data_IF_134390756302
#
_entry.id   IF_134390756302
#
_cell.length_a   1.000
_cell.length_b   1.000
_cell.length_c   1.000
_cell.angle_alpha   90.00
_cell.angle_beta   90.00
_cell.angle_gamma   90.00
#
_symmetry.space_group_name_H-M   'P 1'
#
loop_
_entity.id
_entity.type
_entity.pdbx_description
1 polymer ?
#
# COMPACT_ATOMS: atom_id res chain seq x y z
N UNK A 1 -34.39 -7.93 -38.39
CA UNK A 1 -34.77 -6.85 -39.16
C UNK A 1 -34.11 -5.27 -38.61
N UNK A 2 -32.74 -4.90 -39.34
CA UNK A 2 -31.91 -4.35 -38.77
C UNK A 2 -32.39 -2.90 -38.08
N UNK A 3 -33.54 -2.28 -37.93
CA UNK A 3 -34.52 -1.69 -37.30
C UNK A 3 -34.47 -2.19 -35.80
N UNK A 4 -34.51 -2.99 -35.59
CA UNK A 4 -34.43 -3.43 -34.03
C UNK A 4 -32.72 -2.95 -33.00
N UNK A 5 -32.06 -3.14 -33.98
CA UNK A 5 -30.94 -2.75 -33.65
C UNK A 5 -30.45 -1.34 -33.57
N UNK A 6 -31.12 -0.52 -33.83
CA UNK A 6 -30.90 0.71 -33.72
C UNK A 6 -32.10 1.43 -32.60
N UNK A 7 -32.38 1.29 -32.13
CA UNK A 7 -33.18 1.32 -30.83
C UNK A 7 -32.47 1.19 -29.61
N UNK A 8 -31.85 2.16 -29.10
CA UNK A 8 -31.46 1.83 -27.76
C UNK A 8 -31.69 1.30 -26.82
N UNK A 9 -31.78 0.11 -26.46
CA UNK A 9 -32.15 -0.86 -25.29
C UNK A 9 -32.73 0.86 -24.27
N UNK A 10 -34.60 0.19 -23.85
CA UNK A 10 -34.73 1.84 -22.91
C UNK A 10 -34.25 1.69 -21.82
N UNK A 11 -33.47 0.43 -21.10
CA UNK A 11 -33.08 0.37 -19.98
C UNK A 11 -31.50 0.68 -19.76
N UNK A 12 -31.08 1.71 -19.77
CA UNK A 12 -29.69 2.08 -19.26
C UNK A 12 -29.58 1.88 -17.90
N UNK A 13 -29.27 0.81 -17.36
CA UNK A 13 -29.06 0.75 -16.07
C UNK A 13 -27.79 0.96 -16.02
N UNK A 14 -27.37 2.28 -16.06
CA UNK A 14 -26.20 2.68 -15.32
C UNK A 14 -26.31 2.94 -14.27
N UNK A 15 -25.99 2.05 -12.82
CA UNK A 15 -25.90 2.98 -11.70
C UNK A 15 -25.31 4.06 -11.38
N UNK A 16 -25.54 4.73 -10.66
CA UNK A 16 -24.56 6.22 -10.44
C UNK A 16 -23.08 5.99 -9.74
N UNK A 17 -22.44 6.05 -10.14
CA UNK A 17 -21.34 5.68 -9.65
C UNK A 17 -20.78 5.89 -8.13
N UNK A 18 -21.64 7.12 -7.96
CA UNK A 18 -21.21 7.84 -6.38
C UNK A 18 -22.93 8.27 -6.02
N UNK A 19 -23.02 7.62 -5.11
CA UNK A 19 -24.40 8.88 -4.05
C UNK A 19 -24.05 9.48 -3.63
N UNK A 20 -24.60 10.36 -3.54
CA UNK A 20 -24.61 11.57 -2.18
C UNK A 20 -24.98 11.10 -0.69
N UNK A 21 -24.18 11.04 0.00
CA UNK A 21 -24.66 10.06 1.47
C UNK A 21 -24.97 11.35 2.18
N UNK A 22 -26.03 11.80 2.56
CA UNK A 22 -26.80 12.56 3.46
C UNK A 22 -26.26 12.04 4.83
N UNK A 23 -25.89 12.82 5.98
CA UNK A 23 -25.07 12.02 6.71
C UNK A 23 -26.60 11.67 8.13
N UNK A 24 -27.26 11.20 8.29
CA UNK A 24 -28.44 10.64 8.87
C UNK A 24 -28.46 9.49 8.69
N UNK A 25 -27.94 8.91 7.06
CA UNK A 25 -28.29 7.58 7.09
C UNK A 25 -26.62 6.24 7.29
N UNK A 26 -25.23 6.91 7.75
CA UNK A 26 -24.07 6.38 8.15
C UNK A 26 -24.42 5.38 9.49
N UNK A 27 -25.42 5.54 9.91
CA UNK A 27 -25.17 4.72 11.46
C UNK A 27 -25.41 2.85 11.10
N UNK A 28 -26.83 3.23 10.43
CA UNK A 28 -27.49 1.72 9.75
C UNK A 28 -26.97 0.90 8.76
N UNK A 29 -25.98 1.53 8.43
CA UNK A 29 -26.06 0.83 7.04
C UNK A 29 -23.98 0.12 7.16
N UNK A 30 -23.23 1.24 8.22
CA UNK A 30 -22.19 1.04 8.60
C UNK A 30 -22.16 -0.59 9.08
N UNK A 31 -22.81 -0.77 9.72
CA UNK A 31 -23.39 -2.47 11.11
C UNK A 31 -23.38 -3.43 10.01
N UNK A 32 -23.85 -3.41 8.79
CA UNK A 32 -24.54 -4.33 7.63
C UNK A 32 -22.88 -4.61 6.83
N UNK A 33 -22.13 -3.84 6.74
CA UNK A 33 -20.97 -3.77 6.24
C UNK A 33 -19.87 -4.68 6.56
N UNK A 34 -20.05 -4.45 7.64
CA UNK A 34 -19.00 -5.09 8.77
C UNK A 34 -19.28 -6.45 9.06
N UNK A 35 -20.81 -7.31 8.56
CA UNK A 35 -20.76 -8.60 9.42
C UNK A 35 -19.81 -9.11 8.29
N UNK A 36 -20.29 -8.71 6.61
CA UNK A 36 -19.79 -9.53 5.61
C UNK A 36 -18.45 -9.33 5.35
N UNK A 37 -17.52 -8.55 6.19
CA UNK A 37 -16.45 -8.48 5.59
C UNK A 37 -15.39 -8.76 6.42
N UNK A 38 -15.83 -9.65 7.82
CA UNK A 38 -14.65 -10.24 8.85
C UNK A 38 -14.74 -11.74 8.24
N UNK A 39 -15.43 -12.37 7.09
CA UNK A 39 -14.87 -13.45 6.59
C UNK A 39 -13.65 -13.54 5.57
N UNK A 40 -12.98 -12.80 5.27
CA UNK A 40 -12.20 -12.04 3.79
C UNK A 40 -11.15 -11.80 4.44
N UNK A 41 -10.68 -11.57 5.75
CA UNK A 41 -9.45 -11.05 6.26
C UNK A 41 -9.24 -11.83 7.18
N UNK A 42 -8.90 -12.56 7.48
CA UNK A 42 -7.75 -14.07 7.80
C UNK A 42 -6.59 -13.19 7.97
N UNK A 43 -6.06 -12.03 8.98
CA UNK A 43 -5.17 -11.29 9.25
C UNK A 43 -4.25 -12.38 10.45
N UNK A 44 -3.48 -12.85 9.57
CA UNK A 44 -2.73 -13.57 9.99
C UNK A 44 -1.85 -12.60 11.32
N UNK A 45 -2.09 -13.08 12.62
CA UNK A 45 -1.36 -12.28 13.72
C UNK A 45 -0.27 -11.98 13.61
N UNK A 46 0.65 -11.30 12.82
CA UNK A 46 2.49 -11.66 13.33
C UNK A 46 2.40 -11.27 14.84
N UNK A 47 3.10 -12.01 15.59
CA UNK A 47 3.18 -11.55 16.95
C UNK A 47 3.82 -10.39 17.30
N UNK A 48 3.47 -9.37 18.10
CA UNK A 48 3.54 -8.54 18.12
C UNK A 48 5.40 -8.26 18.61
N UNK A 49 6.36 -8.10 18.09
CA UNK A 49 7.74 -7.64 18.87
C UNK A 49 7.93 -6.66 18.95
N UNK A 50 7.94 -6.04 20.45
CA UNK A 50 8.09 -4.68 21.03
C UNK A 50 9.76 -4.75 21.35
N UNK A 51 9.56 -4.43 19.40
CA UNK A 51 11.24 -3.50 19.53
C UNK A 51 10.89 -2.50 20.23
N UNK A 52 12.40 -2.18 20.92
CA UNK A 52 12.41 -1.56 21.99
C UNK A 52 11.82 0.12 21.16
N UNK A 53 11.23 0.52 21.24
CA UNK A 53 10.17 1.64 20.52
C UNK A 53 10.95 3.11 20.07
N UNK A 54 12.67 3.17 20.69
CA UNK A 54 13.05 4.32 20.53
C UNK A 54 14.39 4.02 19.78
N UNK A 55 14.47 2.81 18.98
CA UNK A 55 15.43 2.49 17.72
C UNK A 55 14.48 2.36 16.60
N UNK A 56 13.06 1.81 16.50
CA UNK A 56 12.38 1.44 15.78
C UNK A 56 11.89 2.90 15.24
N UNK A 57 11.81 3.74 16.20
CA UNK A 57 11.65 5.30 15.57
C UNK A 57 12.74 5.96 14.60
N UNK A 58 14.15 5.47 15.09
CA UNK A 58 15.08 6.09 14.09
C UNK A 58 15.39 5.32 12.83
N UNK A 59 15.12 3.67 12.76
CA UNK A 59 15.79 3.41 11.97
C UNK A 59 15.08 2.44 11.43
N UNK A 60 13.32 2.04 11.97
CA UNK A 60 11.89 1.46 11.30
C UNK A 60 11.60 1.74 9.83
N UNK A 61 11.01 1.15 9.77
CA UNK A 61 10.44 1.18 8.11
C UNK A 61 8.99 0.59 8.12
N UNK A 62 8.33 0.74 6.87
CA UNK A 62 7.05 0.47 6.99
C UNK A 62 5.69 1.32 7.55
N UNK A 63 4.60 1.30 7.87
CA UNK A 63 3.92 1.99 8.09
C UNK A 63 4.13 2.48 9.62
N UNK A 64 4.01 3.30 9.89
CA UNK A 64 4.42 4.31 11.28
C UNK A 64 5.48 3.92 11.56
N UNK A 65 6.38 3.52 10.76
CA UNK A 65 7.86 3.27 11.37
C UNK A 65 8.12 2.08 12.11
N UNK A 66 6.88 1.03 12.25
CA UNK A 66 6.68 0.22 13.18
C UNK A 66 7.52 -1.44 12.95
N UNK A 67 8.32 -1.25 11.82
CA UNK A 67 8.83 -2.60 11.55
C UNK A 67 10.27 -2.63 11.57
N UNK A 68 11.13 -3.25 12.01
CA UNK A 68 12.55 -3.43 11.99
C UNK A 68 13.34 -4.98 11.67
N UNK A 69 14.34 -5.07 11.08
CA UNK A 69 14.65 -6.64 10.85
C UNK A 69 14.59 -7.23 10.02
N UNK A 70 13.07 -7.34 9.72
CA UNK A 70 12.37 -7.82 8.57
C UNK A 70 13.01 -7.90 7.39
N UNK A 71 13.85 -6.38 6.42
CA UNK A 71 14.45 -6.79 5.46
C UNK A 71 15.59 -7.58 5.34
N UNK A 72 16.72 -7.36 6.78
CA UNK A 72 17.61 -8.34 6.83
C UNK A 72 17.36 -9.74 6.64
N UNK A 73 16.30 -9.99 7.43
CA UNK A 73 15.81 -11.41 7.37
C UNK A 73 15.28 -12.25 5.66
N UNK A 74 14.89 -10.92 5.18
CA UNK A 74 14.64 -12.07 3.67
C UNK A 74 15.55 -10.89 3.04
N UNK A 75 17.19 -10.54 3.09
CA UNK A 75 17.84 -9.68 2.09
C UNK A 75 18.26 -11.04 1.14
N UNK A 76 18.44 -12.33 1.55
CA UNK A 76 18.56 -13.11 0.44
C UNK A 76 17.33 -13.66 -1.03
N UNK A 77 16.01 -13.10 -1.04
CA UNK A 77 15.06 -12.84 -1.65
C UNK A 77 14.96 -11.60 -2.17
N UNK A 78 14.47 -10.79 -1.52
CA UNK A 78 14.17 -9.32 -1.65
C UNK A 78 15.76 -8.14 -1.40
N UNK A 79 16.38 -8.58 -1.22
CA UNK A 79 18.36 -7.45 -0.87
C UNK A 79 18.49 -6.45 -2.60
N UNK A 80 18.00 -7.29 -3.45
CA UNK A 80 17.69 -6.66 -5.03
C UNK A 80 17.19 -5.63 -5.45
N UNK A 81 15.91 -5.92 -4.50
CA UNK A 81 14.71 -4.64 -5.42
C UNK A 81 14.71 -3.91 -3.61
N UNK A 82 16.01 -3.87 -2.96
CA UNK A 82 16.17 -2.81 -1.90
C UNK A 82 17.27 -1.98 -2.21
N UNK A 83 17.47 -1.01 -2.36
CA UNK A 83 18.26 0.53 -3.17
C UNK A 83 18.96 0.94 -1.68
N UNK A 84 18.66 0.60 -0.40
CA UNK A 84 19.13 0.88 0.51
C UNK A 84 19.71 -0.37 0.89
N UNK A 85 21.70 -0.86 1.28
CA UNK A 85 22.21 -1.52 1.41
C UNK A 85 21.59 -1.84 3.12
N UNK A 86 21.80 -1.59 4.12
CA UNK A 86 21.59 -1.71 5.73
C UNK A 86 20.24 -0.77 5.86
N UNK A 87 19.42 -0.95 5.29
CA UNK A 87 18.07 0.03 6.15
C UNK A 87 17.84 0.15 8.04
N UNK A 88 18.42 -1.16 8.26
CA UNK A 88 18.42 -1.09 9.99
C UNK A 88 19.68 0.25 10.45
N UNK A 89 20.28 0.39 9.79
CA UNK A 89 21.72 1.19 9.93
C UNK A 89 21.26 2.77 9.57
N UNK A 90 20.49 2.65 8.18
CA UNK A 90 20.53 4.09 8.19
C UNK A 90 19.37 4.52 8.62
N UNK A 91 19.36 5.70 9.41
CA UNK A 91 18.62 6.79 10.14
C UNK A 91 17.76 7.29 8.65
N UNK A 92 15.75 7.05 9.57
CA UNK A 92 15.38 7.50 8.43
C UNK A 92 15.26 9.14 7.91
N UNK A 93 16.07 9.97 8.21
CA UNK A 93 16.51 11.40 7.79
C UNK A 93 17.10 11.19 6.53
N UNK A 94 18.05 10.55 6.84
CA UNK A 94 19.19 10.53 5.80
C UNK A 94 18.86 9.53 4.85
N UNK A 95 18.02 8.46 4.96
CA UNK A 95 17.83 7.68 3.44
C UNK A 95 17.46 8.47 2.26
N UNK A 96 16.77 9.51 2.35
CA UNK A 96 16.29 10.25 0.93
C UNK A 96 17.59 10.19 0.48
N UNK A 97 18.64 11.12 0.72
CA UNK A 97 19.57 11.85 0.24
C UNK A 97 20.44 9.95 -0.04
N UNK A 98 20.55 9.62 0.67
CA UNK A 98 21.24 8.08 -0.20
C UNK A 98 20.58 7.37 -1.31
N UNK A 99 19.47 7.32 -0.98
CA UNK A 99 18.42 6.67 -2.28
C UNK A 99 19.06 7.84 -3.29
N UNK A 100 18.87 9.02 -3.25
CA UNK A 100 19.10 9.99 -4.71
C UNK A 100 20.75 9.58 -5.04
N UNK A 101 21.56 9.61 -4.33
CA UNK A 101 23.21 8.92 -4.26
C UNK A 101 23.06 8.33 -5.22
N UNK A 102 22.49 7.00 -4.63
CA UNK A 102 22.70 5.43 -5.14
C UNK A 102 21.73 5.45 -6.69
N UNK A 103 20.47 6.06 -7.00
CA UNK A 103 19.96 6.63 -7.98
C UNK A 103 21.06 7.72 -9.44
N UNK A 104 21.78 8.18 -8.76
CA UNK A 104 22.84 9.09 -9.81
C UNK A 104 23.84 8.15 -9.93
N UNK A 105 24.15 7.18 -8.94
CA UNK A 105 25.48 6.49 -9.62
C UNK A 105 25.14 5.29 -10.62
N UNK A 106 23.74 4.81 -10.49
CA UNK A 106 23.15 3.63 -11.42
C UNK A 106 22.78 4.41 -12.69
N UNK A 107 22.67 5.52 -12.52
CA UNK A 107 21.90 6.34 -13.98
C UNK A 107 22.56 6.29 -15.29
N UNK A 108 22.11 5.69 -16.40
CA UNK A 108 22.53 5.22 -17.36
C UNK A 108 22.15 6.26 -18.63
N UNK A 109 22.89 7.20 -18.91
CA UNK A 109 21.85 8.26 -20.00
C UNK A 109 21.66 7.14 -21.36
N UNK A 110 22.29 6.38 -21.86
CA UNK A 110 21.97 5.62 -22.93
C UNK A 110 21.38 4.45 -23.13
N UNK A 111 20.48 4.23 -21.60
CA UNK A 111 19.32 3.75 -21.43
C UNK A 111 18.11 4.17 -21.83
N UNK A 112 18.20 5.64 -21.89
CA UNK A 112 16.73 6.54 -21.96
C UNK A 112 16.73 6.99 -22.89
N UNK A 113 17.73 7.04 -23.87
CA UNK A 113 17.58 7.90 -25.15
C UNK A 113 18.13 6.93 -26.54
#
# INVERSE_FOLDING_TARGET
>A
MITELLNPSKDIHGRELVEEVDDEQEEEEVEAFFEESENLFVQKIVPEIEATNSTVKKFGYGFGWSKMGVIERLRDEIGKLVDLRNPEEVEIEVRAAECISADYEVFDEGRYL
#
